data_IF_971866725727
#
_entry.id   IF_971866725727
#
_cell.length_a   1.000
_cell.length_b   1.000
_cell.length_c   1.000
_cell.angle_alpha   90.00
_cell.angle_beta   90.00
_cell.angle_gamma   90.00
#
_symmetry.space_group_name_H-M   'P 1'
#
loop_
_entity.id
_entity.type
_entity.pdbx_description
1 polymer ?
#
# COMPACT_ATOMS: atom_id res chain seq x y z
N UNK A 1 11.64 12.05 23.84
CA UNK A 1 11.69 12.29 21.91
C UNK A 1 12.41 13.76 21.55
N UNK A 2 13.68 13.68 20.62
CA UNK A 2 14.36 14.65 20.52
C UNK A 2 13.76 15.76 19.50
N UNK A 3 13.21 16.71 19.60
CA UNK A 3 12.38 17.48 18.35
C UNK A 3 13.76 17.81 17.44
N UNK A 4 13.35 17.73 16.10
CA UNK A 4 14.49 18.36 15.12
C UNK A 4 14.27 19.72 15.11
N UNK A 5 15.63 20.41 15.19
CA UNK A 5 15.32 21.73 14.64
C UNK A 5 14.50 22.64 13.77
N UNK A 6 14.25 23.42 14.00
CA UNK A 6 13.14 24.19 13.20
C UNK A 6 13.73 24.17 11.59
N UNK A 7 15.25 25.07 12.12
CA UNK A 7 15.97 25.51 10.98
C UNK A 7 16.66 24.37 10.34
N UNK A 8 16.56 23.25 10.56
CA UNK A 8 17.39 22.14 9.59
C UNK A 8 16.00 21.60 8.78
N UNK A 9 14.69 21.84 9.19
CA UNK A 9 14.34 21.30 8.10
C UNK A 9 14.05 22.11 6.92
N UNK A 10 13.68 23.60 7.37
CA UNK A 10 13.75 24.66 6.67
C UNK A 10 14.91 24.48 5.80
N UNK A 11 16.20 24.18 5.68
CA UNK A 11 17.64 23.84 5.33
C UNK A 11 17.46 23.22 4.74
N UNK A 12 16.81 22.08 4.75
CA UNK A 12 16.98 20.33 4.04
C UNK A 12 15.74 20.90 2.92
N UNK A 13 14.56 21.39 3.65
CA UNK A 13 13.52 21.62 1.92
C UNK A 13 14.39 23.19 1.23
N UNK A 14 15.03 23.82 1.74
CA UNK A 14 15.52 24.60 0.55
C UNK A 14 16.34 24.14 0.09
N UNK A 15 16.97 23.48 0.26
CA UNK A 15 18.60 22.97 -0.41
C UNK A 15 18.84 21.33 -1.11
N UNK A 16 17.56 20.61 -1.11
CA UNK A 16 17.46 20.07 -1.56
C UNK A 16 16.18 19.70 -2.45
N UNK A 17 15.62 20.52 -3.46
CA UNK A 17 14.44 19.89 -4.43
C UNK A 17 13.78 18.60 -3.85
N UNK A 18 13.35 18.85 -3.29
CA UNK A 18 12.55 17.82 -3.29
C UNK A 18 12.06 17.17 -4.50
N UNK A 19 12.46 16.14 -4.25
CA UNK A 19 12.12 14.98 -5.92
C UNK A 19 10.80 15.12 -6.52
N UNK A 20 10.33 15.57 -7.66
CA UNK A 20 9.38 15.28 -8.24
C UNK A 20 8.85 14.08 -7.25
N UNK A 21 7.54 14.69 -7.17
CA UNK A 21 6.84 13.33 -6.41
C UNK A 21 6.20 11.98 -7.16
N UNK A 22 7.53 11.36 -7.27
CA UNK A 22 6.82 10.29 -7.99
C UNK A 22 6.45 9.27 -7.49
N UNK A 23 5.02 8.65 -8.21
CA UNK A 23 4.27 7.70 -7.97
C UNK A 23 5.10 6.37 -8.09
N UNK A 24 4.58 5.96 -6.22
CA UNK A 24 5.04 4.70 -6.32
C UNK A 24 4.09 3.39 -5.88
N UNK A 25 4.78 2.34 -5.26
CA UNK A 25 3.84 1.13 -5.43
C UNK A 25 4.57 0.31 -4.52
N UNK A 26 4.20 -0.13 -3.32
CA UNK A 26 4.98 -0.96 -2.05
C UNK A 26 4.21 -2.35 -2.73
N UNK A 27 4.69 -3.00 -3.38
CA UNK A 27 4.83 -4.32 -3.50
C UNK A 27 5.24 -5.74 -2.90
N UNK A 28 4.07 -6.51 -1.77
CA UNK A 28 4.60 -7.31 -0.49
C UNK A 28 3.81 -8.26 -0.40
N UNK A 29 4.22 -9.57 -0.18
CA UNK A 29 3.20 -10.43 0.20
C UNK A 29 2.26 -10.14 1.89
N UNK A 30 1.02 -10.25 2.21
CA UNK A 30 0.24 -10.78 3.36
C UNK A 30 1.63 -10.51 4.65
N UNK A 31 1.35 -9.83 5.89
CA UNK A 31 1.97 -10.28 7.07
C UNK A 31 3.43 -9.79 6.90
N UNK A 32 4.10 -8.84 6.02
CA UNK A 32 5.63 -8.78 5.53
C UNK A 32 5.90 -7.47 6.52
N UNK A 33 4.77 -6.92 7.50
CA UNK A 33 5.16 -5.35 7.64
C UNK A 33 4.71 -4.04 6.59
N UNK A 34 4.21 -4.54 5.45
CA UNK A 34 3.48 -3.38 4.45
C UNK A 34 2.78 -2.61 4.77
N UNK A 35 1.41 -2.87 5.77
CA UNK A 35 0.98 -2.48 6.31
C UNK A 35 1.49 -1.04 7.29
N UNK A 36 1.96 -2.11 8.14
CA UNK A 36 2.67 -1.05 9.34
C UNK A 36 3.63 0.53 8.04
N UNK A 37 4.47 -0.11 7.33
CA UNK A 37 5.15 0.86 6.45
C UNK A 37 4.10 1.84 5.72
N UNK A 38 2.85 1.52 5.11
CA UNK A 38 2.10 2.25 4.14
C UNK A 38 1.00 3.08 5.38
N UNK A 39 0.89 2.67 6.50
CA UNK A 39 0.27 3.60 6.97
C UNK A 39 1.33 4.88 7.75
N UNK A 40 2.45 3.94 8.00
CA UNK A 40 3.75 5.69 8.74
C UNK A 40 3.81 6.48 7.55
N UNK A 41 4.03 5.75 6.27
CA UNK A 41 4.15 6.71 4.79
C UNK A 41 3.06 7.81 4.45
N UNK A 42 2.01 6.94 5.07
CA UNK A 42 0.65 7.91 4.87
C UNK A 42 0.23 8.82 5.80
N UNK A 43 1.01 9.22 6.58
CA UNK A 43 1.40 9.95 7.87
C UNK A 43 2.03 11.28 7.49
N UNK A 44 2.75 11.17 6.07
CA UNK A 44 3.09 12.43 5.27
C UNK A 44 2.44 13.31 4.52
N UNK A 45 2.33 14.35 4.85
CA UNK A 45 1.54 15.62 4.38
C UNK A 45 1.35 15.17 2.87
N UNK A 46 2.95 15.12 2.49
CA UNK A 46 3.13 14.94 0.55
C UNK A 46 2.45 13.44 0.16
N UNK A 47 1.99 12.17 1.01
CA UNK A 47 1.73 10.96 0.53
C UNK A 47 0.27 10.47 0.77
N UNK A 48 -0.43 10.89 -0.38
CA UNK A 48 -1.92 10.11 -0.66
C UNK A 48 -1.35 8.75 -0.79
N UNK A 49 -2.10 8.46 0.35
CA UNK A 49 -1.71 6.33 0.23
C UNK A 49 -3.05 5.80 0.18
N UNK A 50 -3.07 4.97 -0.99
CA UNK A 50 -4.30 4.24 -0.68
C UNK A 50 -3.48 2.59 -0.36
N UNK A 51 -4.12 2.02 0.44
CA UNK A 51 -3.82 0.59 1.19
C UNK A 51 -4.60 -0.46 0.62
N UNK A 52 -4.14 -1.53 -0.48
CA UNK A 52 -4.63 -2.54 -0.85
C UNK A 52 -6.10 -2.50 -1.60
N UNK A 53 -5.96 -1.54 -2.79
CA UNK A 53 -6.92 -1.40 -3.76
C UNK A 53 -7.37 -2.08 -4.45
N UNK A 54 -6.69 -3.36 -4.49
CA UNK A 54 -7.24 -4.03 -5.25
C UNK A 54 -7.70 -5.41 -4.38
N UNK A 55 -8.08 -5.48 -3.03
CA UNK A 55 -8.68 -6.07 -2.14
C UNK A 55 -9.94 -6.46 -2.71
N UNK A 56 -10.88 -7.36 -2.60
CA UNK A 56 -12.04 -7.67 -2.76
C UNK A 56 -13.16 -6.65 -1.93
N UNK A 57 -12.63 -6.46 -0.36
CA UNK A 57 -13.34 -5.82 0.19
C UNK A 57 -12.95 -3.95 0.08
N UNK A 58 -12.09 -4.22 -0.67
CA UNK A 58 -11.98 -2.55 -0.99
C UNK A 58 -12.70 -1.25 -1.28
N UNK A 59 -13.50 -1.83 -1.83
CA UNK A 59 -15.10 -0.84 -2.04
C UNK A 59 -16.03 -0.94 -0.34
N UNK A 60 -16.06 -1.63 -0.09
CA UNK A 60 -16.36 -2.14 1.40
C UNK A 60 -16.25 -1.03 2.20
N UNK A 61 -15.06 -1.29 2.38
CA UNK A 61 -13.69 -0.09 3.17
C UNK A 61 -13.64 1.44 2.98
N UNK A 62 -13.77 1.41 1.91
CA UNK A 62 -14.00 2.84 0.78
C UNK A 62 -15.25 2.99 -0.25
N UNK A 63 -16.23 3.25 0.15
CA UNK A 63 -17.56 3.34 -0.13
C UNK A 63 -17.67 3.95 -1.85
N UNK A 64 -16.59 5.12 -1.72
CA UNK A 64 -16.96 6.04 -2.76
C UNK A 64 -15.59 5.28 -4.00
N UNK A 65 -14.96 4.28 -3.64
CA UNK A 65 -14.50 3.72 -4.65
C UNK A 65 -14.44 2.25 -5.25
N UNK A 66 -14.00 2.37 -6.76
CA UNK A 66 -14.70 1.18 -7.79
C UNK A 66 -14.50 -0.07 -6.88
N UNK A 67 -14.62 -0.83 -6.93
CA UNK A 67 -14.36 -2.45 -6.96
C UNK A 67 -13.09 -2.96 -7.87
N UNK A 68 -12.07 -2.51 -7.93
CA UNK A 68 -10.85 -2.82 -8.38
C UNK A 68 -10.70 -4.51 -9.32
N UNK A 69 -11.08 -4.83 -8.10
CA UNK A 69 -11.02 -6.36 -8.15
C UNK A 69 -11.62 -7.23 -9.22
N UNK A 70 -12.91 -6.72 -9.58
CA UNK A 70 -13.92 -7.29 -10.24
C UNK A 70 -13.36 -6.58 -11.95
N UNK A 71 -12.78 -4.87 -11.39
CA UNK A 71 -13.11 -4.37 -12.69
C UNK A 71 -11.66 -4.78 -13.71
N UNK A 72 -10.46 -5.05 -13.28
CA UNK A 72 -9.22 -6.01 -13.99
C UNK A 72 -9.45 -6.72 -13.90
N UNK A 73 -9.47 -7.28 -15.43
CA UNK A 73 -9.93 -8.65 -15.77
C UNK A 73 -8.56 -8.85 -16.93
N UNK A 74 -7.29 -7.69 -17.31
CA UNK A 74 -6.73 -7.33 -18.28
C UNK A 74 -5.57 -6.49 -18.42
N UNK A 75 -4.75 -6.61 -18.81
CA UNK A 75 -3.58 -5.40 -18.81
C UNK A 75 -4.23 -3.76 -19.26
N UNK A 76 -5.32 -4.13 -20.13
CA UNK A 76 -5.86 -2.44 -20.31
C UNK A 76 -6.18 -1.76 -18.93
N UNK A 77 -7.21 -2.88 -18.82
CA UNK A 77 -7.99 -2.85 -17.29
C UNK A 77 -7.25 -2.23 -16.16
N UNK A 78 -6.00 -2.77 -16.00
CA UNK A 78 -5.09 -3.20 -14.93
C UNK A 78 -4.63 -1.25 -15.36
N UNK A 79 -4.28 -1.09 -16.51
CA UNK A 79 -3.85 0.14 -16.59
C UNK A 79 -4.66 1.72 -16.48
N UNK A 80 -5.27 1.39 -16.85
CA UNK A 80 -6.76 2.18 -16.26
C UNK A 80 -6.67 2.31 -15.03
N UNK A 81 -7.37 1.51 -13.75
CA UNK A 81 -7.15 1.36 -13.09
C UNK A 81 -6.02 1.89 -12.10
N UNK A 82 -4.73 1.52 -12.48
CA UNK A 82 -3.45 2.48 -12.49
C UNK A 82 -3.57 4.03 -12.31
N UNK A 83 -4.07 4.18 -13.54
CA UNK A 83 -4.23 5.97 -13.76
C UNK A 83 -5.57 6.29 -13.19
N UNK A 84 -6.13 6.28 -13.07
CA UNK A 84 -7.68 6.27 -11.74
C UNK A 84 -7.17 6.55 -9.97
N UNK A 85 -6.90 5.62 -9.96
CA UNK A 85 -5.85 5.58 -8.49
C UNK A 85 -4.94 6.33 -8.73
N UNK A 86 -4.47 6.82 -9.46
CA UNK A 86 -2.71 7.74 -9.13
C UNK A 86 -3.47 9.39 -9.65
N UNK A 87 -4.61 9.46 -10.02
CA UNK A 87 -5.37 10.62 -9.84
C UNK A 87 -5.31 11.31 -8.50
N UNK A 88 -6.01 10.06 -7.75
CA UNK A 88 -6.37 10.25 -6.56
C UNK A 88 -5.40 10.46 -5.33
N UNK A 89 -4.37 9.78 -5.63
CA UNK A 89 -2.94 8.87 -4.55
C UNK A 89 -1.70 8.94 -5.16
N UNK A 90 -0.57 8.89 -4.46
CA UNK A 90 0.65 8.98 -5.13
C UNK A 90 0.94 7.78 -5.02
N UNK A 91 0.75 7.01 -3.94
CA UNK A 91 1.02 5.87 -3.63
C UNK A 91 0.45 4.73 -3.42
N UNK A 92 0.43 3.24 -3.58
CA UNK A 92 0.04 2.16 -3.66
C UNK A 92 0.28 1.06 -2.29
N UNK A 93 -0.28 0.67 -1.66
CA UNK A 93 0.05 -0.67 -1.20
C UNK A 93 -0.77 -1.95 -1.71
N UNK A 94 0.34 -2.70 -2.66
CA UNK A 94 -0.52 -3.97 -3.30
C UNK A 94 0.17 -5.52 -3.18
N UNK A 95 -1.01 -5.88 -2.99
CA UNK A 95 0.00 -7.59 -2.51
C UNK A 95 0.14 -8.47 -3.79
N UNK A 96 0.81 -9.32 -3.60
CA UNK A 96 1.63 -9.93 -4.82
C UNK A 96 0.91 -11.66 -5.57
N UNK A 97 -0.65 -11.33 -5.16
CA UNK A 97 -1.22 -12.54 -4.85
C UNK A 97 -2.86 -12.50 -5.48
N UNK A 98 -3.13 -11.47 -5.98
CA UNK A 98 -4.29 -11.19 -6.37
C UNK A 98 -4.44 -10.94 -7.68
N UNK A 99 -3.86 -10.67 -8.74
CA UNK A 99 -4.05 -11.10 -10.11
C UNK A 99 -2.74 -11.94 -10.47
N UNK A 100 -3.10 -12.40 -11.92
CA UNK A 100 -1.91 -13.08 -12.28
C UNK A 100 -1.21 -12.47 -13.05
N UNK A 101 0.08 -12.92 -13.09
CA UNK A 101 1.78 -12.47 -13.52
C UNK A 101 1.41 -11.68 -14.46
N UNK A 102 0.77 -11.60 -15.74
CA UNK A 102 0.72 -11.26 -16.73
C UNK A 102 0.12 -9.72 -16.98
N UNK A 103 -0.43 -9.52 -15.46
CA UNK A 103 -1.55 -8.38 -15.16
C UNK A 103 -0.61 -7.44 -14.39
N UNK A 104 0.03 -7.99 -12.91
CA UNK A 104 1.30 -7.54 -12.57
C UNK A 104 1.99 -7.09 -13.30
N UNK A 105 2.64 -7.84 -14.26
CA UNK A 105 3.89 -7.24 -15.11
C UNK A 105 3.49 -6.03 -15.84
N UNK A 106 2.41 -5.74 -15.98
CA UNK A 106 2.08 -4.00 -16.76
C UNK A 106 1.97 -3.49 -15.41
N UNK A 107 1.95 -3.29 -14.15
CA UNK A 107 2.27 -2.62 -12.65
C UNK A 107 4.16 -2.59 -13.12
N UNK A 108 5.00 -3.47 -13.10
CA UNK A 108 6.36 -3.20 -13.42
C UNK A 108 7.05 -2.68 -14.82
N UNK A 109 5.93 -2.36 -15.88
CA UNK A 109 6.31 -1.53 -17.03
C UNK A 109 6.38 -0.54 -16.71
N UNK A 110 5.50 0.34 -15.91
CA UNK A 110 5.52 1.40 -16.30
C UNK A 110 6.21 2.43 -15.81
N UNK A 111 6.98 3.06 -16.62
CA UNK A 111 8.39 4.11 -15.98
C UNK A 111 8.06 5.17 -15.21
N UNK A 112 7.09 5.89 -14.91
CA UNK A 112 6.42 7.04 -14.33
C UNK A 112 5.89 6.31 -12.83
N UNK A 113 6.33 4.95 -12.60
CA UNK A 113 5.92 4.71 -11.24
C UNK A 113 7.35 3.80 -10.65
N UNK A 114 7.50 4.32 -9.35
CA UNK A 114 8.67 3.27 -8.51
C UNK A 114 7.93 2.13 -7.83
N UNK A 115 9.15 1.00 -8.31
CA UNK A 115 8.33 -0.15 -7.27
C UNK A 115 9.33 -0.31 -6.22
N UNK A 116 8.66 -0.44 -4.59
CA UNK A 116 9.50 -0.97 -3.57
C UNK A 116 9.15 -2.54 -3.06
N UNK A 117 9.19 -3.31 -3.31
CA UNK A 117 9.43 -4.48 -2.91
C UNK A 117 9.65 -4.61 -1.06
N UNK A 118 8.90 -5.04 -0.86
CA UNK A 118 8.61 -5.42 0.78
C UNK A 118 8.75 -6.86 1.28
N UNK A 119 9.84 -7.26 1.64
CA UNK A 119 9.97 -8.91 1.53
C UNK A 119 10.52 -9.01 2.87
N UNK A 120 9.75 -9.85 3.66
CA UNK A 120 9.95 -10.58 4.76
C UNK A 120 11.09 -11.61 5.08
N UNK A 121 12.37 -11.22 5.64
CA UNK A 121 13.14 -12.80 5.26
C UNK A 121 12.76 -14.12 5.97
N UNK A 122 11.87 -13.89 7.43
CA UNK A 122 11.63 -15.15 7.70
C UNK A 122 10.66 -15.84 7.02
N UNK A 123 10.53 -16.45 6.29
CA UNK A 123 9.38 -16.71 5.67
C UNK A 123 8.35 -17.44 6.88
N UNK A 124 8.83 -18.53 6.95
CA UNK A 124 7.80 -19.48 8.21
C UNK A 124 6.89 -18.34 9.03
N UNK A 125 7.54 -17.66 9.77
CA UNK A 125 7.21 -16.26 10.36
C UNK A 125 5.89 -15.82 10.16
N UNK A 126 6.04 -15.23 8.39
CA UNK A 126 5.10 -14.45 7.78
C UNK A 126 3.73 -15.21 7.37
N UNK A 127 4.09 -16.87 7.38
CA UNK A 127 3.01 -17.62 7.01
C UNK A 127 2.05 -18.33 8.41
N UNK A 128 3.54 -18.50 9.27
CA UNK A 128 2.32 -18.77 10.84
C UNK A 128 1.49 -17.71 11.04
N UNK A 129 2.00 -16.27 11.17
CA UNK A 129 1.33 -15.00 11.17
C UNK A 129 0.58 -14.98 10.01
N UNK A 130 0.24 -15.29 9.22
CA UNK A 130 -1.16 -15.31 7.59
C UNK A 130 -1.88 -16.32 8.80
N UNK A 131 -1.85 -17.39 8.77
CA UNK A 131 -2.53 -18.60 9.81
C UNK A 131 -3.62 -17.99 10.98
N UNK A 132 -2.45 -17.32 11.74
CA UNK A 132 -3.50 -16.79 12.98
C UNK A 132 -4.04 -15.90 12.35
N UNK A 133 -4.15 -14.69 11.91
CA UNK A 133 -5.06 -13.69 11.01
C UNK A 133 -6.17 -14.44 10.77
N UNK A 134 -6.02 -15.31 9.64
CA UNK A 134 -7.32 -16.25 9.13
C UNK A 134 -8.30 -16.73 10.65
N UNK A 135 -7.80 -17.66 11.14
CA UNK A 135 -8.83 -18.41 12.15
C UNK A 135 -8.99 -17.00 13.42
N UNK A 136 -8.42 -15.85 13.57
CA UNK A 136 -8.64 -14.63 14.19
C UNK A 136 -9.62 -13.99 13.83
N UNK A 137 -9.36 -13.89 12.09
CA UNK A 137 -9.70 -12.44 11.49
C UNK A 137 -9.18 -11.20 12.00
N UNK A 138 -7.66 -11.27 12.99
CA UNK A 138 -7.16 -10.52 13.44
C UNK A 138 -6.26 -9.84 12.77
N UNK A 139 -5.73 -9.11 11.78
CA UNK A 139 -5.04 -8.78 10.58
C UNK A 139 -3.78 -7.48 11.23
N UNK A 140 -4.15 -6.93 12.36
CA UNK A 140 -3.99 -5.31 12.60
C UNK A 140 -3.97 -5.11 14.69
N UNK A 141 -3.03 -4.92 15.00
CA UNK A 141 -3.27 -4.48 16.28
C UNK A 141 -4.83 -3.47 17.10
N UNK A 142 -5.21 -2.93 15.73
CA UNK A 142 -6.81 -2.27 16.12
C UNK A 142 -7.79 -3.14 15.65
N UNK A 143 -7.84 -4.49 15.03
CA UNK A 143 -8.86 -5.31 14.63
C UNK A 143 -9.19 -5.94 16.32
N UNK A 144 -8.59 -6.00 16.94
CA UNK A 144 -8.35 -6.78 18.67
C UNK A 144 -9.47 -5.50 19.56
N UNK A 145 -9.59 -4.26 19.18
CA UNK A 145 -10.67 -3.56 19.75
C UNK A 145 -11.90 -3.89 19.29
N UNK A 146 -12.03 -4.05 18.04
CA UNK A 146 -13.48 -4.88 17.45
C UNK A 146 -13.45 -6.30 17.77
N UNK A 147 -13.47 -6.92 18.43
CA UNK A 147 -13.51 -7.90 19.26
C UNK A 147 -14.35 -8.43 20.57
N UNK A 148 -13.93 -7.08 21.22
CA UNK A 148 -15.27 -6.53 22.62
C UNK A 148 -16.20 -5.93 21.69
N UNK A 149 -17.27 -6.59 21.59
CA UNK A 149 -18.66 -6.21 22.09
C UNK A 149 -19.07 -7.38 23.29
N UNK A 150 -19.35 -6.76 24.46
CA UNK A 150 -19.86 -7.93 25.32
C UNK A 150 -19.21 -8.62 26.36
#
# INVERSE_FOLDING_TARGET
MKLIPKDFLEYYLVNHKIPDMSKFIIFANARSGSTSLAKVLGESSDVRMSIEPFHPKYSSWNPEERDYSKFIVDKKTMDEALDELFAKYIALKVLQYQFSIEIYTQMLKRKDIKILFLIRRNKVLSAVSGLVAEQTAIWQKEDTKKIDPK
#
